data_IF_092114989682
#
_entry.id   IF_092114989682
#
_cell.length_a   1.000
_cell.length_b   1.000
_cell.length_c   1.000
_cell.angle_alpha   90.00
_cell.angle_beta   90.00
_cell.angle_gamma   90.00
#
_symmetry.space_group_name_H-M   'P 1'
#
loop_
_entity.id
_entity.type
_entity.pdbx_description
1 polymer ?
#
# COMPACT_ATOMS: atom_id res chain seq x y z
N UNK A 1 -3.55 -3.83 18.67
CA UNK A 1 -3.39 -2.46 18.12
C UNK A 1 -3.15 -2.04 17.15
N UNK A 2 -3.64 -1.17 16.59
CA UNK A 2 -3.59 -0.58 15.27
C UNK A 2 -1.89 0.66 14.80
N UNK A 3 -1.27 0.49 14.78
CA UNK A 3 -0.08 1.81 14.47
C UNK A 3 -0.08 2.09 12.67
N UNK A 4 -0.35 3.02 12.82
CA UNK A 4 -0.22 4.08 11.11
C UNK A 4 0.88 4.87 11.40
N UNK A 5 1.56 4.92 10.77
CA UNK A 5 2.88 5.76 10.28
C UNK A 5 3.43 6.03 9.17
N UNK A 6 4.74 6.63 8.30
CA UNK A 6 5.23 7.04 7.56
C UNK A 6 6.00 5.54 7.56
N UNK A 7 6.25 4.88 6.00
CA UNK A 7 7.18 4.60 5.42
C UNK A 7 8.54 4.47 6.21
N UNK A 8 9.34 6.25 6.38
CA UNK A 8 10.37 6.33 6.95
C UNK A 8 10.64 6.03 8.41
N UNK A 9 9.65 5.78 9.19
CA UNK A 9 9.60 5.92 10.63
C UNK A 9 9.05 3.93 10.75
N UNK A 10 9.05 3.20 9.13
CA UNK A 10 8.88 1.99 10.03
C UNK A 10 10.29 0.79 9.95
N UNK A 11 11.61 1.40 9.63
CA UNK A 11 12.44 1.13 9.39
C UNK A 11 12.99 0.21 10.80
N UNK A 12 13.39 -0.84 11.19
CA UNK A 12 13.72 -1.36 12.04
C UNK A 12 12.72 -2.31 13.07
N UNK A 13 11.12 -1.68 12.37
CA UNK A 13 10.04 -2.19 13.10
C UNK A 13 9.50 -3.52 12.03
N UNK A 14 9.15 -4.21 12.86
CA UNK A 14 8.31 -5.42 11.89
C UNK A 14 6.70 -6.28 12.62
N UNK A 15 5.92 -6.16 11.70
CA UNK A 15 4.72 -6.19 11.84
C UNK A 15 3.96 -7.54 11.20
N UNK A 16 3.38 -8.71 12.05
CA UNK A 16 2.69 -9.73 11.51
C UNK A 16 1.94 -9.36 9.82
N UNK A 17 0.78 -8.30 10.15
CA UNK A 17 0.16 -8.32 8.58
C UNK A 17 0.54 -6.77 8.57
N UNK A 18 0.97 -5.97 7.07
CA UNK A 18 0.91 -4.42 7.01
C UNK A 18 0.27 -4.44 5.67
N UNK A 19 -0.23 -2.82 6.01
CA UNK A 19 -1.13 -2.52 4.65
C UNK A 19 0.10 -0.94 4.32
N UNK A 20 0.72 -1.60 3.02
CA UNK A 20 1.10 0.07 2.23
C UNK A 20 -0.35 0.87 1.37
N UNK A 21 -0.43 1.85 1.44
CA UNK A 21 -1.81 2.68 1.43
C UNK A 21 -0.83 3.43 0.25
N UNK A 22 -1.70 3.91 -0.64
CA UNK A 22 -1.20 4.74 -1.95
C UNK A 22 -0.14 4.57 -2.58
N UNK A 23 -0.09 3.36 -2.76
CA UNK A 23 1.26 3.38 -3.63
C UNK A 23 1.27 3.47 -5.52
N UNK A 24 0.82 5.39 -5.36
CA UNK A 24 0.67 5.65 -6.32
C UNK A 24 2.06 6.40 -7.19
N UNK A 25 1.94 6.62 -8.75
CA UNK A 25 3.09 7.75 -9.01
C UNK A 25 3.12 8.78 -8.85
N UNK A 26 4.05 9.52 -8.13
CA UNK A 26 3.71 10.94 -7.95
C UNK A 26 4.33 11.15 -6.46
N UNK A 27 3.31 9.97 -5.77
CA UNK A 27 3.51 10.05 -4.40
C UNK A 27 5.02 8.80 -3.59
N UNK A 28 4.78 7.49 -4.29
CA UNK A 28 6.19 6.50 -4.08
C UNK A 28 6.24 6.20 -5.86
N UNK A 29 7.13 6.41 -6.03
CA UNK A 29 7.96 7.24 -6.34
C UNK A 29 7.55 8.48 -5.94
N UNK A 30 8.04 9.68 -5.31
CA UNK A 30 7.89 10.73 -4.79
C UNK A 30 8.07 11.84 -6.09
N UNK A 31 7.28 12.50 -7.01
CA UNK A 31 7.81 13.46 -7.88
C UNK A 31 8.84 13.88 -8.20
N UNK A 32 9.28 14.29 -6.52
CA UNK A 32 10.53 15.34 -6.74
C UNK A 32 11.62 14.31 -7.12
N UNK A 33 11.72 12.82 -6.55
CA UNK A 33 12.89 11.62 -6.74
C UNK A 33 12.69 11.45 -8.39
N UNK A 34 11.50 11.17 -9.04
CA UNK A 34 11.42 11.40 -10.10
C UNK A 34 12.37 12.58 -11.18
N UNK A 35 11.95 13.92 -10.85
CA UNK A 35 12.77 15.23 -11.09
C UNK A 35 14.45 14.74 -10.93
N UNK A 36 14.86 14.42 -9.93
CA UNK A 36 16.05 14.68 -9.09
C UNK A 36 16.84 13.26 -9.73
N UNK A 37 16.22 12.46 -10.42
CA UNK A 37 16.57 11.07 -11.02
C UNK A 37 17.02 10.35 -9.51
N UNK A 38 16.73 10.09 -8.03
CA UNK A 38 16.84 9.64 -7.15
C UNK A 38 15.96 8.38 -7.00
N UNK A 39 15.10 7.84 -7.95
CA UNK A 39 14.18 6.61 -8.02
C UNK A 39 14.53 5.40 -7.20
N UNK A 40 16.20 5.62 -7.06
CA UNK A 40 17.00 4.06 -6.46
C UNK A 40 16.85 4.02 -4.96
N UNK A 41 16.66 5.58 -4.34
CA UNK A 41 16.19 5.73 -2.81
C UNK A 41 14.40 5.73 -2.16
N UNK A 42 13.91 5.43 -3.68
CA UNK A 42 12.66 5.47 -3.17
C UNK A 42 12.08 4.11 -3.29
N UNK A 43 12.48 3.25 -4.47
CA UNK A 43 12.66 1.67 -4.32
C UNK A 43 13.30 1.21 -2.89
N UNK A 44 14.12 1.64 -2.99
CA UNK A 44 15.08 0.92 -1.13
C UNK A 44 13.82 1.25 -0.22
N UNK A 45 12.88 2.71 -0.20
CA UNK A 45 11.91 3.08 0.94
C UNK A 45 10.72 2.02 0.73
N UNK A 46 10.69 1.42 -0.51
CA UNK A 46 9.30 0.42 -1.14
C UNK A 46 10.07 -0.79 -0.55
N UNK A 47 10.80 -1.57 -0.68
CA UNK A 47 12.06 -2.86 -0.03
C UNK A 47 12.21 -3.18 1.43
N UNK A 48 12.46 -1.93 2.06
CA UNK A 48 12.19 -1.81 3.36
C UNK A 48 10.66 -1.75 4.33
N UNK A 49 9.55 -0.98 3.49
CA UNK A 49 8.34 -1.03 3.81
C UNK A 49 7.48 -2.60 3.47
N UNK A 50 8.07 -3.57 1.78
CA UNK A 50 7.67 -4.81 2.01
C UNK A 50 8.14 -5.99 3.25
N UNK A 51 9.15 -5.65 3.60
CA UNK A 51 10.11 -6.65 4.10
C UNK A 51 9.72 -6.17 5.64
N UNK A 52 8.91 -5.32 6.15
CA UNK A 52 8.44 -5.07 7.46
C UNK A 52 7.22 -6.23 7.91
N UNK A 53 6.78 -6.57 6.92
CA UNK A 53 5.46 -7.79 6.96
C UNK A 53 6.22 -9.08 7.32
N UNK A 54 5.39 -9.48 8.34
CA UNK A 54 5.97 -10.99 8.59
C UNK A 54 4.95 -12.14 7.81
N UNK A 55 4.06 -11.92 7.96
CA UNK A 55 2.80 -12.58 7.38
C UNK A 55 2.21 -12.12 5.78
N UNK A 56 1.26 -11.24 6.05
CA UNK A 56 0.67 -11.10 5.20
C UNK A 56 1.07 -9.05 4.86
N UNK A 57 1.34 -8.85 3.42
CA UNK A 57 1.31 -7.46 3.17
C UNK A 57 0.49 -7.54 1.63
N UNK A 58 -0.46 -6.19 2.29
CA UNK A 58 -1.73 -6.27 1.05
C UNK A 58 -1.21 -4.25 1.01
N UNK A 59 -1.19 -3.87 -0.15
CA UNK A 59 -0.72 -2.91 -1.21
C UNK A 59 -1.94 -2.18 -1.72
N UNK A 60 -2.30 -1.11 -1.93
CA UNK A 60 -3.56 -0.28 -2.46
C UNK A 60 -3.08 0.76 -2.97
N UNK A 61 -3.64 1.49 -3.94
CA UNK A 61 -3.41 2.70 -4.63
C UNK A 61 -4.80 2.99 -4.95
N UNK A 62 -4.97 4.74 -5.35
CA UNK A 62 -6.59 4.99 -5.45
C UNK A 62 -6.55 5.29 -7.37
N UNK A 63 -7.95 5.32 -8.04
CA UNK A 63 -8.06 5.68 -9.15
C UNK A 63 -7.94 7.48 -9.25
N UNK A 64 -8.68 8.16 -7.95
CA UNK A 64 -8.23 9.40 -7.76
C UNK A 64 -8.18 9.38 -6.35
N UNK A 65 -8.02 11.09 -5.96
CA UNK A 65 -7.19 11.17 -5.28
C UNK A 65 -7.97 12.99 -5.01
N UNK A 66 -8.42 13.42 -3.71
CA UNK A 66 -8.81 14.50 -3.94
C UNK A 66 -7.42 15.32 -3.08
N UNK A 67 -6.83 16.57 -3.46
CA UNK A 67 -5.46 17.26 -2.85
C UNK A 67 -6.05 18.45 -3.56
N UNK A 68 -5.71 19.51 -2.31
CA UNK A 68 -5.85 20.96 -2.61
C UNK A 68 -7.69 21.07 -2.96
N UNK A 69 -8.64 20.44 -2.28
CA UNK A 69 -9.63 20.65 -3.13
C UNK A 69 -10.78 19.86 -4.09
N UNK A 70 -9.50 19.76 -4.80
CA UNK A 70 -9.53 19.19 -6.72
C UNK A 70 -9.11 17.24 -6.66
N UNK A 71 -9.94 16.45 -7.06
CA UNK A 71 -9.67 15.28 -7.60
C UNK A 71 -8.85 14.91 -8.60
N UNK A 72 -7.95 14.37 -8.70
CA UNK A 72 -6.83 14.50 -9.50
C UNK A 72 -7.12 12.70 -9.74
N UNK A 73 -6.75 12.60 -10.68
CA UNK A 73 -6.39 10.93 -11.13
C UNK A 73 -5.03 10.28 -10.54
N UNK A 74 -5.39 9.16 -10.18
CA UNK A 74 -3.48 9.06 -9.54
C UNK A 74 -3.39 7.55 -10.78
N UNK A 75 -2.24 7.26 -10.83
CA UNK A 75 -2.00 6.07 -11.43
C UNK A 75 -1.16 5.34 -10.84
N UNK A 76 -1.31 3.54 -10.71
CA UNK A 76 -0.60 2.55 -9.72
C UNK A 76 1.23 3.02 -9.90
N UNK A 77 1.69 3.07 -8.98
CA UNK A 77 3.12 3.06 -8.98
C UNK A 77 4.05 2.21 -9.82
N UNK A 78 5.01 2.79 -10.73
CA UNK A 78 5.73 1.51 -11.84
C UNK A 78 6.36 0.53 -10.67
N UNK A 79 6.72 0.79 -9.11
CA UNK A 79 7.27 -0.01 -8.38
C UNK A 79 6.42 -1.47 -8.32
N UNK A 80 5.04 -1.64 -8.21
CA UNK A 80 4.45 -2.96 -8.21
C UNK A 80 4.59 -4.04 -9.92
N UNK A 81 5.08 -3.13 -10.77
CA UNK A 81 5.58 -4.01 -11.68
C UNK A 81 7.05 -4.63 -11.85
N UNK A 82 7.81 -4.50 -10.23
CA UNK A 82 8.85 -5.11 -10.08
C UNK A 82 8.67 -6.31 -9.51
N UNK A 83 7.40 -5.74 -8.76
CA UNK A 83 6.84 -7.38 -7.50
C UNK A 83 6.84 -8.70 -9.00
N UNK A 84 7.13 -9.77 -8.25
CA UNK A 84 6.85 -10.97 -8.84
C UNK A 84 5.74 -11.81 -9.17
N UNK A 85 5.43 -11.46 -10.60
CA UNK A 85 3.50 -11.49 -10.45
C UNK A 85 3.22 -13.13 -9.88
N UNK A 86 3.69 -13.91 -9.72
CA UNK A 86 3.60 -15.35 -9.74
C UNK A 86 3.14 -15.14 -7.52
N UNK A 87 3.97 -13.99 -7.49
CA UNK A 87 3.70 -13.99 -5.75
C UNK A 87 2.63 -12.71 -5.45
N UNK A 88 1.90 -11.93 -6.48
CA UNK A 88 0.78 -11.25 -6.50
C UNK A 88 -0.73 -11.70 -6.49
N UNK A 89 -1.53 -11.58 -5.85
CA UNK A 89 -3.07 -11.88 -5.97
C UNK A 89 -3.93 -9.92 -6.46
N UNK A 90 -3.89 -9.81 -7.17
CA UNK A 90 -4.78 -9.07 -8.24
C UNK A 90 -6.28 -8.87 -7.82
N UNK A 91 -6.60 -8.23 -6.78
CA UNK A 91 -7.55 -7.97 -6.52
C UNK A 91 -8.45 -6.60 -6.54
N UNK A 92 -7.69 -6.48 -7.67
CA UNK A 92 -8.50 -4.64 -8.71
C UNK A 92 -9.97 -4.73 -9.33
N UNK A 93 -10.21 -5.80 -9.75
CA UNK A 93 -11.34 -5.96 -10.28
C UNK A 93 -12.63 -6.41 -9.25
N UNK A 94 -12.00 -7.31 -8.06
CA UNK A 94 -13.12 -7.28 -6.70
C UNK A 94 -13.64 -5.97 -6.09
N UNK A 95 -12.60 -5.25 -6.30
CA UNK A 95 -12.35 -4.05 -5.64
C UNK A 95 -13.30 -2.44 -6.06
N UNK A 96 -13.69 -3.37 -7.29
CA UNK A 96 -14.77 -2.29 -8.21
C UNK A 96 -16.82 -1.58 -7.17
N UNK A 97 -16.42 -3.57 -6.97
CA UNK A 97 -17.45 -3.45 -6.27
C UNK A 97 -18.04 -3.14 -4.63
N UNK A 98 -19.15 -1.91 -3.89
CA UNK A 98 -18.96 -1.64 -2.92
C UNK A 98 -18.86 -3.40 -1.86
N UNK A 99 -18.30 -2.97 -0.81
CA UNK A 99 -18.93 -4.57 -0.22
C UNK A 99 -19.55 -4.41 1.01
N UNK A 100 -20.82 -5.59 0.83
CA UNK A 100 -22.07 -5.35 1.63
C UNK A 100 -21.68 -5.42 3.16
N UNK A 101 -22.25 -4.68 3.87
CA UNK A 101 -21.78 -4.02 5.23
C UNK A 101 -21.65 -5.13 6.21
N UNK A 102 -22.13 -6.21 6.10
CA UNK A 102 -22.39 -7.72 6.98
C UNK A 102 -20.25 -8.24 6.46
N UNK A 103 -20.79 -8.30 5.13
CA UNK A 103 -19.57 -8.51 5.10
C UNK A 103 -17.74 -8.15 5.47
N UNK A 104 -18.08 -6.68 5.57
CA UNK A 104 -17.01 -5.85 6.02
C UNK A 104 -17.16 -6.09 7.77
N UNK A 105 -18.23 -6.61 8.63
CA UNK A 105 -18.15 -6.63 10.23
C UNK A 105 -17.33 -7.91 10.30
N UNK A 106 -17.82 -8.68 8.77
CA UNK A 106 -17.09 -10.06 9.01
C UNK A 106 -15.61 -10.09 8.75
N UNK A 107 -15.05 -9.50 7.65
CA UNK A 107 -13.31 -9.17 7.50
C UNK A 107 -12.89 -8.66 8.77
N UNK A 108 -13.46 -7.75 9.46
CA UNK A 108 -12.85 -7.23 10.92
C UNK A 108 -12.70 -8.16 11.98
N UNK A 109 -14.24 -8.64 11.97
CA UNK A 109 -13.70 -9.87 13.23
C UNK A 109 -12.80 -11.09 13.05
N UNK A 110 -12.93 -11.07 11.64
CA UNK A 110 -11.50 -12.26 11.48
C UNK A 110 -10.36 -11.45 11.83
N UNK A 111 -10.53 -10.28 11.58
CA UNK A 111 -9.00 -9.84 11.54
C UNK A 111 -8.49 -9.27 12.82
N UNK A 112 -9.68 -8.69 14.08
CA UNK A 112 -9.22 -9.02 15.60
C UNK A 112 -8.83 -10.39 15.53
N UNK A 113 -9.61 -11.08 15.49
CA UNK A 113 -9.34 -12.82 16.22
C UNK A 113 -7.73 -13.18 15.52
N UNK A 114 -7.44 -13.26 14.00
CA UNK A 114 -5.67 -12.97 14.02
C UNK A 114 -4.58 -12.35 14.79
N UNK A 115 -4.87 -11.30 15.36
CA UNK A 115 -4.55 -10.25 15.79
C UNK A 115 -4.37 -10.55 17.76
N UNK A 116 -5.27 -11.68 18.05
CA UNK A 116 -4.99 -12.12 19.52
C UNK A 116 -5.62 -11.20 20.15
#
# INVERSE_FOLDING_TARGET
VVTLITMHSCKGLEFPHVYVVGLEDGLLPHSRSKAEGTMDEERRLFYVAVTRAMKTLAISHCAGRKKYGQTMPCHPSPFLKELPPELVEDDSEKSKTPVEAETGKSYFAAMREALG
#
